data_IF_058676925090
#
_entry.id   IF_058676925090
#
_cell.length_a   1.000
_cell.length_b   1.000
_cell.length_c   1.000
_cell.angle_alpha   90.00
_cell.angle_beta   90.00
_cell.angle_gamma   90.00
#
_symmetry.space_group_name_H-M   'P 1'
#
loop_
_entity.id
_entity.type
_entity.pdbx_description
1 polymer ?
#
# COMPACT_ATOMS: atom_id res chain seq x y z
N UNK A 1 8.64 1.74 -0.24
CA UNK A 1 7.48 1.85 0.70
C UNK A 1 7.46 1.18 2.11
N UNK A 2 6.62 1.19 2.85
CA UNK A 2 6.37 0.17 3.92
C UNK A 2 4.76 -0.42 3.69
N UNK A 3 5.13 -1.50 3.87
CA UNK A 3 3.74 -2.37 4.00
C UNK A 3 3.55 -3.75 5.12
N UNK A 4 2.62 -3.71 5.94
CA UNK A 4 1.90 -4.99 6.74
C UNK A 4 0.79 -5.82 6.12
N UNK A 5 0.64 -6.77 6.67
CA UNK A 5 -0.74 -7.40 6.38
C UNK A 5 -1.60 -8.12 7.56
N UNK A 6 -2.26 -8.61 7.47
CA UNK A 6 -3.39 -9.33 8.85
C UNK A 6 -2.36 -10.63 8.91
N UNK A 7 -2.04 -11.51 8.25
CA UNK A 7 -0.94 -12.71 8.08
C UNK A 7 0.54 -12.03 8.45
N UNK A 8 1.26 -11.04 8.12
CA UNK A 8 2.36 -10.32 8.23
C UNK A 8 2.32 -8.79 9.43
N UNK A 9 2.49 -9.04 10.51
CA UNK A 9 1.73 -7.33 11.08
C UNK A 9 3.25 -6.66 11.43
N UNK A 10 4.04 -7.03 11.22
CA UNK A 10 5.72 -5.85 11.27
C UNK A 10 5.56 -5.50 9.66
N UNK A 11 5.84 -4.11 9.55
CA UNK A 11 5.69 -3.29 8.15
C UNK A 11 7.44 -4.10 7.78
N UNK A 12 7.05 -4.22 6.51
CA UNK A 12 8.09 -4.42 5.78
C UNK A 12 8.43 -3.37 4.58
N UNK A 13 9.77 -3.40 4.16
CA UNK A 13 9.80 -2.39 3.36
C UNK A 13 10.13 -2.81 1.53
N UNK A 14 9.44 -2.45 0.84
CA UNK A 14 9.90 -2.09 -0.56
C UNK A 14 10.45 -1.19 -1.14
N UNK A 15 11.60 -1.51 -1.87
CA UNK A 15 12.00 -0.29 -2.46
C UNK A 15 11.55 0.20 -3.79
N UNK A 16 11.97 1.16 -4.19
CA UNK A 16 11.63 1.58 -5.54
C UNK A 16 12.67 2.03 -6.20
N UNK A 17 12.75 1.90 -7.69
CA UNK A 17 14.02 2.21 -8.86
C UNK A 17 13.88 3.92 -8.65
N UNK A 18 15.00 4.34 -8.29
CA UNK A 18 14.96 5.74 -8.26
C UNK A 18 14.55 6.49 -9.93
N UNK A 19 15.10 5.63 -11.00
CA UNK A 19 14.80 6.01 -12.84
C UNK A 19 13.34 5.83 -12.76
N UNK A 20 12.28 5.24 -12.33
CA UNK A 20 11.15 4.90 -12.69
C UNK A 20 9.80 6.23 -12.60
N UNK A 21 9.73 6.40 -13.51
CA UNK A 21 8.38 7.80 -13.89
C UNK A 21 7.05 7.32 -13.23
N UNK A 22 7.19 5.82 -12.73
CA UNK A 22 5.72 5.95 -11.76
C UNK A 22 6.43 4.71 -10.76
N UNK A 23 6.14 5.02 -9.92
CA UNK A 23 6.86 4.03 -8.61
C UNK A 23 5.02 3.32 -8.06
N UNK A 24 5.32 1.88 -8.44
CA UNK A 24 3.83 0.66 -8.39
C UNK A 24 4.41 -0.09 -7.59
N UNK A 25 3.58 -1.04 -7.22
CA UNK A 25 3.54 -2.23 -6.24
C UNK A 25 2.05 -2.96 -6.48
N UNK A 26 2.75 -4.48 -6.30
CA UNK A 26 1.44 -5.28 -7.27
C UNK A 26 1.70 -6.41 -5.85
N UNK A 27 0.82 -6.42 -5.09
CA UNK A 27 0.36 -7.48 -4.22
C UNK A 27 0.01 -8.70 -4.95
N UNK A 28 0.96 -9.82 -4.79
CA UNK A 28 0.53 -11.23 -4.61
C UNK A 28 -0.53 -12.16 -3.73
N UNK A 29 -1.84 -12.20 -3.70
CA UNK A 29 -2.44 -12.52 -2.35
C UNK A 29 -1.77 -14.47 -2.44
N UNK A 30 -1.84 -15.30 -3.90
CA UNK A 30 -1.77 -16.28 -3.79
C UNK A 30 -0.35 -16.67 -3.26
N UNK A 31 0.73 -15.92 -3.64
CA UNK A 31 1.72 -16.44 -3.13
C UNK A 31 1.79 -15.78 -1.65
N UNK A 32 1.18 -14.55 -0.86
CA UNK A 32 1.11 -13.90 0.28
C UNK A 32 -0.49 -14.30 0.76
N UNK A 33 -0.87 -15.32 1.05
CA UNK A 33 -2.25 -14.85 1.78
C UNK A 33 -2.63 -14.07 2.87
N UNK A 34 -3.91 -13.29 2.52
CA UNK A 34 -3.89 -12.07 3.65
C UNK A 34 -5.57 -11.43 3.04
N UNK A 35 -6.02 -11.17 4.32
CA UNK A 35 -7.50 -10.19 4.04
C UNK A 35 -7.48 -8.50 3.82
N UNK A 36 -5.99 -8.08 4.31
CA UNK A 36 -5.50 -6.42 4.16
C UNK A 36 -4.74 -6.49 3.86
N UNK A 37 -4.29 -5.20 3.43
CA UNK A 37 -3.41 -4.43 3.52
C UNK A 37 -2.80 -3.01 3.75
N UNK A 38 -1.91 -3.06 4.98
CA UNK A 38 -2.08 -1.45 5.64
C UNK A 38 -0.71 -0.81 5.17
N UNK A 39 -0.48 0.09 4.12
CA UNK A 39 0.82 0.55 3.38
C UNK A 39 0.67 2.28 3.86
N UNK A 40 1.90 2.83 3.69
CA UNK A 40 2.58 3.88 3.33
C UNK A 40 4.16 4.28 2.62
N UNK A 41 4.12 5.25 2.31
CA UNK A 41 5.49 6.06 1.65
C UNK A 41 6.08 6.36 2.33
N UNK A 42 7.57 6.09 2.09
CA UNK A 42 8.67 7.50 2.23
C UNK A 42 9.27 8.00 1.26
N UNK A 43 9.71 8.84 1.16
CA UNK A 43 10.59 9.36 0.50
C UNK A 43 11.69 10.54 1.35
N UNK A 44 13.47 9.51 0.90
CA UNK A 44 14.17 10.26 1.51
C UNK A 44 15.09 11.28 0.17
N UNK A 45 15.20 12.26 0.98
CA UNK A 45 15.73 13.56 0.56
C UNK A 45 17.61 13.97 -0.03
N UNK A 46 17.75 14.38 -0.45
CA UNK A 46 19.34 14.27 -0.78
C UNK A 46 20.26 15.01 0.43
N UNK A 47 19.50 15.79 1.39
CA UNK A 47 19.92 15.53 2.94
C UNK A 47 19.82 15.08 3.74
N UNK A 48 19.15 13.40 3.66
CA UNK A 48 19.26 12.53 4.39
C UNK A 48 17.56 12.90 5.42
N UNK A 49 16.95 13.88 4.84
CA UNK A 49 15.64 14.00 5.58
C UNK A 49 14.76 12.65 5.12
N UNK A 50 13.66 12.42 5.81
CA UNK A 50 12.54 11.30 5.09
C UNK A 50 11.46 12.23 5.53
N UNK A 51 10.25 12.19 4.96
CA UNK A 51 9.02 12.08 4.62
C UNK A 51 8.37 11.27 4.25
N UNK A 52 6.95 11.01 4.44
CA UNK A 52 6.07 10.03 5.20
C UNK A 52 4.80 10.10 4.18
N UNK A 53 4.50 9.61 3.58
CA UNK A 53 2.40 9.81 3.51
C UNK A 53 1.90 8.87 3.35
N UNK A 54 0.31 8.55 3.71
CA UNK A 54 -0.52 9.68 4.42
C UNK A 54 -0.24 10.48 5.51
N UNK A 55 -0.59 11.65 6.01
CA UNK A 55 -0.48 12.21 7.24
C UNK A 55 -1.82 12.79 7.38
N UNK A 56 -2.34 12.76 8.45
CA UNK A 56 -3.64 13.28 9.16
C UNK A 56 -3.39 15.22 9.38
N UNK A 57 -4.36 15.71 9.77
CA UNK A 57 -4.86 16.72 9.90
C UNK A 57 -4.06 17.59 10.85
N UNK A 58 -3.06 16.46 11.96
CA UNK A 58 -2.54 16.88 13.05
C UNK A 58 -0.98 16.55 12.17
N UNK A 59 -0.38 16.37 11.30
CA UNK A 59 0.65 16.11 10.90
C UNK A 59 1.49 14.77 10.99
N UNK A 60 0.24 13.66 11.75
CA UNK A 60 0.84 12.12 11.86
C UNK A 60 0.88 11.24 10.96
N UNK A 61 1.43 10.48 10.76
CA UNK A 61 1.34 9.59 9.45
C UNK A 61 0.27 8.32 10.12
N UNK A 62 -0.81 8.82 8.66
CA UNK A 62 -1.94 8.15 8.71
C UNK A 62 -1.94 6.98 7.60
N UNK A 63 -1.55 5.43 7.48
CA UNK A 63 -1.12 4.60 6.90
C UNK A 63 -2.70 4.38 5.69
N UNK A 64 -2.39 3.94 5.27
CA UNK A 64 -3.72 3.73 3.92
C UNK A 64 -3.82 2.11 4.14
N UNK A 65 -5.35 1.17 5.03
CA UNK A 65 -5.44 0.19 5.16
C UNK A 65 -6.20 0.20 3.89
N UNK A 66 -6.02 -1.02 3.20
CA UNK A 66 -7.04 -1.76 2.18
C UNK A 66 -7.21 -3.40 2.28
N UNK A 67 -8.73 -3.37 1.66
CA UNK A 67 -8.85 -4.89 1.69
C UNK A 67 -8.66 -5.55 0.37
N UNK A 68 -8.29 -6.90 0.43
CA UNK A 68 -8.03 -7.60 -0.43
C UNK A 68 -9.87 -8.17 -1.05
N UNK A 69 -9.93 -7.87 -2.21
CA UNK A 69 -11.09 -8.76 -2.57
C UNK A 69 -10.45 -9.20 -3.89
N UNK A 70 -11.64 -10.53 -3.88
CA UNK A 70 -11.51 -11.10 -5.52
C UNK A 70 -11.49 -10.28 -6.27
N UNK A 71 -10.46 -10.60 -7.01
CA UNK A 71 -10.54 -9.51 -8.92
C UNK A 71 -11.92 -9.72 -9.17
N UNK A 72 -12.45 -11.19 -9.06
CA UNK A 72 -13.39 -11.64 -10.48
C UNK A 72 -15.21 -11.22 -9.24
N UNK A 73 -14.86 -11.21 -8.14
CA UNK A 73 -16.03 -10.58 -7.49
C UNK A 73 -16.01 -8.87 -7.48
N UNK A 74 -14.69 -8.21 -7.59
CA UNK A 74 -14.62 -6.86 -7.52
C UNK A 74 -15.10 -6.66 -9.11
N UNK A 75 -15.15 -6.82 -10.12
CA UNK A 75 -15.19 -6.12 -11.91
C UNK A 75 -16.87 -6.98 -11.51
N UNK A 76 -17.06 -7.88 -10.87
CA UNK A 76 -18.80 -8.78 -11.43
C UNK A 76 -19.71 -7.48 -10.17
N UNK A 77 -19.46 -6.82 -9.45
CA UNK A 77 -20.18 -5.99 -8.79
C UNK A 77 -19.93 -4.75 -8.88
N UNK A 78 -18.58 -4.19 -9.91
CA UNK A 78 -18.46 -2.91 -10.57
C UNK A 78 -19.41 -3.10 -11.49
N UNK A 79 -19.88 -3.93 -12.10
CA UNK A 79 -20.78 -3.99 -13.77
C UNK A 79 -21.80 -4.17 -13.30
N UNK A 80 -22.24 -4.58 -12.00
CA UNK A 80 -23.54 -4.60 -11.45
C UNK A 80 -23.79 -2.89 -10.90
N UNK A 81 -23.03 -2.49 -10.46
CA UNK A 81 -23.40 -0.56 -10.18
C UNK A 81 -23.18 -1.14 -8.49
N UNK A 82 -22.91 -1.81 -8.07
CA UNK A 82 -22.78 -1.59 -6.88
C UNK A 82 -21.74 -0.74 -5.54
N UNK A 83 -20.63 -0.40 -6.55
CA UNK A 83 -19.33 0.23 -6.20
C UNK A 83 -19.37 1.72 -7.46
#
# INVERSE_FOLDING_TARGET
MFYRTDSQPRYREVPFSKTADRFSFRYDPLANPANYITYFFTVELINGSVLATPIDSSGLLKPVTMNLVDPMKYFKERAEGKF
#
